data_IF_578325297915
#
_entry.id   IF_578325297915
#
_cell.length_a   1.000
_cell.length_b   1.000
_cell.length_c   1.000
_cell.angle_alpha   90.00
_cell.angle_beta   90.00
_cell.angle_gamma   90.00
#
_symmetry.space_group_name_H-M   'P 1'
#
loop_
_entity.id
_entity.type
_entity.pdbx_description
1 polymer ?
#
# COMPACT_ATOMS: atom_id res chain seq x y z
N UNK A 1 20.33 14.33 -4.17
CA UNK A 1 20.22 12.55 -3.72
C UNK A 1 21.63 12.27 -3.70
N UNK A 2 21.88 11.78 -3.07
CA UNK A 2 22.96 11.35 -2.30
C UNK A 2 23.13 9.73 -2.67
N UNK A 3 23.23 9.36 -4.52
CA UNK A 3 23.36 8.34 -5.27
C UNK A 3 24.54 7.25 -4.76
N UNK A 4 25.46 7.60 -3.98
CA UNK A 4 26.49 6.77 -3.81
C UNK A 4 25.92 5.50 -2.17
N UNK A 5 24.95 6.11 -1.98
CA UNK A 5 24.18 5.56 -0.56
C UNK A 5 23.22 3.87 -1.12
N UNK A 6 23.07 4.25 -2.18
CA UNK A 6 21.78 3.03 -2.85
C UNK A 6 22.89 1.96 -2.90
N UNK A 7 24.16 2.44 -3.57
CA UNK A 7 25.48 1.29 -4.16
C UNK A 7 25.37 0.55 -2.26
N UNK A 8 25.26 1.07 -1.39
CA UNK A 8 25.31 0.40 -0.11
C UNK A 8 23.99 -0.39 0.43
N UNK A 9 23.28 -0.31 0.07
CA UNK A 9 21.67 -1.38 0.34
C UNK A 9 22.19 -2.57 0.45
N UNK A 10 23.18 -3.56 -0.70
CA UNK A 10 23.14 -4.67 0.04
C UNK A 10 23.99 -4.92 1.50
N UNK A 11 24.77 -3.98 1.78
CA UNK A 11 25.29 -4.06 2.77
C UNK A 11 25.35 -3.64 4.14
N UNK A 12 23.57 -2.70 3.69
CA UNK A 12 22.33 -2.46 5.18
C UNK A 12 22.31 -3.93 6.03
N UNK A 13 22.35 -3.15 7.48
CA UNK A 13 22.48 -4.11 8.34
C UNK A 13 20.57 -4.58 8.58
N UNK A 14 19.91 -4.41 8.08
CA UNK A 14 18.44 -5.16 7.92
C UNK A 14 18.68 -6.27 6.63
N UNK A 15 19.35 -5.89 5.38
CA UNK A 15 19.63 -6.83 4.26
C UNK A 15 20.53 -7.52 4.77
N UNK A 16 21.50 -7.52 5.62
CA UNK A 16 22.31 -8.85 6.38
C UNK A 16 21.62 -9.64 6.91
N UNK A 17 20.96 -9.03 8.04
CA UNK A 17 20.52 -9.67 9.16
C UNK A 17 19.49 -10.49 8.74
N UNK A 18 18.73 -10.43 7.04
CA UNK A 18 17.64 -11.46 6.29
C UNK A 18 18.15 -12.06 5.34
N UNK A 19 19.45 -11.93 4.91
CA UNK A 19 20.48 -12.63 4.71
C UNK A 19 20.67 -13.48 5.11
N UNK A 20 21.22 -13.71 6.31
CA UNK A 20 21.54 -14.46 7.56
C UNK A 20 20.74 -15.40 8.10
N UNK A 21 19.24 -14.95 8.21
CA UNK A 21 18.27 -16.06 8.66
C UNK A 21 18.32 -16.57 7.25
N UNK A 22 17.75 -16.05 6.31
CA UNK A 22 17.52 -17.56 5.07
C UNK A 22 18.57 -18.22 5.18
N UNK A 23 20.09 -18.22 5.30
CA UNK A 23 20.98 -18.89 5.00
C UNK A 23 20.58 -20.08 5.88
N UNK A 24 20.47 -19.47 7.01
CA UNK A 24 20.35 -20.80 8.03
C UNK A 24 19.10 -21.52 7.46
N UNK A 25 18.08 -20.76 7.23
CA UNK A 25 16.38 -21.80 7.02
C UNK A 25 17.35 -22.76 6.00
N UNK A 26 18.00 -22.26 4.78
CA UNK A 26 18.18 -22.85 4.18
C UNK A 26 18.85 -23.81 4.06
N UNK A 27 19.89 -24.13 5.00
CA UNK A 27 21.02 -25.20 5.47
C UNK A 27 20.07 -26.10 6.30
N UNK A 28 19.30 -25.60 7.42
CA UNK A 28 18.27 -26.23 8.10
C UNK A 28 17.71 -27.28 6.83
N UNK A 29 16.94 -27.01 6.17
CA UNK A 29 16.21 -27.33 5.31
C UNK A 29 16.85 -28.07 4.63
N UNK A 30 17.74 -27.94 3.72
CA UNK A 30 18.94 -29.14 3.02
C UNK A 30 19.38 -30.06 3.84
N UNK A 31 19.32 -29.81 5.02
CA UNK A 31 19.75 -31.12 5.81
C UNK A 31 18.49 -32.04 5.82
N UNK A 32 17.62 -31.80 5.69
CA UNK A 32 16.50 -33.10 5.45
C UNK A 32 16.48 -33.93 4.72
N UNK A 33 17.69 -33.58 3.84
CA UNK A 33 17.56 -34.42 1.94
C UNK A 33 16.44 -34.34 1.42
N UNK A 34 15.84 -35.59 0.78
CA UNK A 34 15.40 -35.40 -0.44
C UNK A 34 14.00 -34.36 -0.13
N UNK A 35 13.19 -34.12 0.74
CA UNK A 35 12.20 -33.29 1.30
C UNK A 35 12.65 -31.74 1.53
N UNK A 36 13.72 -31.68 1.89
CA UNK A 36 14.50 -30.65 2.09
C UNK A 36 14.87 -29.62 0.80
N UNK A 37 15.28 -30.91 -0.45
CA UNK A 37 14.87 -29.88 -1.91
C UNK A 37 13.29 -29.52 -1.83
N UNK A 38 12.61 -29.55 -1.58
CA UNK A 38 11.41 -29.44 -2.08
C UNK A 38 10.67 -28.03 -0.97
N UNK A 39 11.22 -28.16 -0.35
CA UNK A 39 10.75 -26.81 1.20
C UNK A 39 11.89 -25.85 0.56
N UNK A 40 13.06 -26.00 0.12
CA UNK A 40 14.01 -25.23 -0.07
C UNK A 40 13.27 -24.14 -1.91
N UNK A 41 13.06 -25.16 -2.38
CA UNK A 41 11.87 -24.40 -3.40
C UNK A 41 11.44 -23.25 -3.14
N UNK A 42 10.25 -23.64 -2.11
CA UNK A 42 9.71 -22.62 -1.40
C UNK A 42 10.22 -21.27 -1.17
N UNK A 43 11.01 -21.81 -0.12
CA UNK A 43 12.51 -20.76 0.51
C UNK A 43 12.42 -19.92 -0.68
N UNK A 44 13.01 -19.99 -1.35
CA UNK A 44 13.28 -19.32 -2.58
C UNK A 44 12.36 -18.46 -3.01
N UNK A 45 10.95 -19.14 -3.33
CA UNK A 45 10.17 -18.12 -3.86
C UNK A 45 9.93 -17.03 -2.33
N UNK A 46 10.30 -17.07 -1.48
CA UNK A 46 9.92 -16.36 -0.11
C UNK A 46 11.48 -14.80 -0.42
N UNK A 47 12.29 -15.62 -0.87
CA UNK A 47 13.71 -14.72 -0.98
C UNK A 47 13.29 -14.02 -2.71
N UNK A 48 12.66 -14.49 -3.41
CA UNK A 48 13.02 -13.88 -4.87
C UNK A 48 11.54 -12.94 -4.44
N UNK A 49 10.57 -13.36 -3.71
CA UNK A 49 9.82 -11.79 -3.06
C UNK A 49 10.09 -10.70 -2.60
N UNK A 50 11.45 -11.20 -2.15
CA UNK A 50 11.67 -10.21 -0.94
C UNK A 50 12.87 -9.40 -1.73
N UNK A 51 13.37 -10.26 -2.68
CA UNK A 51 14.19 -9.11 -4.19
C UNK A 51 13.22 -8.47 -4.89
N UNK A 52 11.96 -8.80 -5.24
CA UNK A 52 11.32 -8.00 -6.11
C UNK A 52 10.53 -6.25 -4.97
N UNK A 53 10.53 -6.80 -4.28
CA UNK A 53 10.03 -5.74 -2.90
C UNK A 53 11.17 -4.51 -2.83
N UNK A 54 12.38 -5.37 -2.80
CA UNK A 54 13.74 -4.40 -2.60
C UNK A 54 13.76 -3.51 -4.12
N UNK A 55 13.84 -4.19 -4.97
CA UNK A 55 13.67 -3.77 -6.74
C UNK A 55 12.41 -2.26 -6.88
N UNK A 56 11.51 -2.62 -6.07
CA UNK A 56 10.41 -2.07 -6.44
C UNK A 56 10.71 -0.31 -5.29
N UNK A 57 11.25 -0.81 -4.06
CA UNK A 57 11.41 0.30 -3.47
C UNK A 57 12.06 1.09 -3.82
N UNK A 58 13.64 0.40 -4.15
CA UNK A 58 14.93 0.91 -4.77
C UNK A 58 14.51 1.91 -6.10
N UNK A 59 13.48 1.23 -6.85
CA UNK A 59 12.71 1.95 -7.74
C UNK A 59 12.51 2.88 -7.84
N UNK A 60 11.53 3.43 -6.96
CA UNK A 60 10.62 4.15 -6.17
C UNK A 60 12.00 5.63 -5.76
N UNK A 61 12.87 4.96 -5.46
CA UNK A 61 13.98 5.92 -4.76
C UNK A 61 14.04 5.73 -3.22
N UNK A 62 13.77 5.00 -2.55
CA UNK A 62 14.33 4.70 -1.28
C UNK A 62 15.46 4.06 -1.22
N UNK A 63 16.29 4.51 -0.18
CA UNK A 63 18.02 4.29 0.28
C UNK A 63 17.74 3.38 1.19
N UNK A 64 16.62 2.66 1.53
CA UNK A 64 16.84 1.73 2.84
C UNK A 64 16.16 0.33 1.87
N UNK A 65 16.73 -0.86 2.78
CA UNK A 65 16.14 -2.28 2.16
C UNK A 65 14.65 -2.36 3.04
N UNK A 66 14.00 -3.15 2.58
CA UNK A 66 12.42 -3.40 2.98
C UNK A 66 13.14 -4.05 4.30
N UNK A 67 12.08 -3.57 5.54
CA UNK A 67 11.48 -4.11 6.66
C UNK A 67 10.60 -5.48 6.34
N UNK A 68 10.51 -6.79 6.42
CA UNK A 68 10.05 -7.64 6.48
C UNK A 68 8.49 -7.38 7.66
N UNK A 69 8.08 -7.49 6.74
CA UNK A 69 6.37 -7.62 6.79
C UNK A 69 5.46 -8.62 6.74
N UNK A 70 4.37 -8.75 7.95
CA UNK A 70 3.91 -9.94 7.40
C UNK A 70 3.37 -10.28 6.03
N UNK A 71 2.83 -9.42 5.22
CA UNK A 71 2.36 -9.34 4.12
C UNK A 71 3.42 -10.18 3.09
N UNK A 72 4.73 -10.39 3.25
CA UNK A 72 6.08 -10.61 2.75
C UNK A 72 5.96 -11.96 2.76
N UNK A 73 4.98 -12.53 3.75
CA UNK A 73 5.36 -14.16 3.89
C UNK A 73 3.79 -14.84 2.87
N UNK A 74 3.13 -13.92 2.76
CA UNK A 74 1.70 -14.07 1.63
C UNK A 74 2.45 -15.06 0.23
N UNK A 75 2.29 -16.70 0.04
CA UNK A 75 2.64 -17.03 -1.19
C UNK A 75 2.16 -16.41 -2.57
N UNK A 76 1.24 -15.82 -2.30
CA UNK A 76 0.25 -15.49 -3.53
C UNK A 76 0.47 -14.39 -4.49
N UNK A 77 1.84 -13.87 -4.15
CA UNK A 77 2.21 -12.92 -5.51
C UNK A 77 2.74 -13.81 -6.38
N UNK A 78 2.49 -13.85 -8.01
CA UNK A 78 3.05 -14.24 -9.05
C UNK A 78 4.22 -14.00 -9.15
N UNK A 79 4.60 -12.95 -9.56
CA UNK A 79 6.46 -12.49 -9.98
C UNK A 79 7.14 -13.62 -9.24
N UNK A 80 7.44 -13.75 -8.28
CA UNK A 80 8.30 -15.43 -7.98
C UNK A 80 8.36 -16.30 -8.66
N UNK A 81 7.02 -16.58 -9.43
CA UNK A 81 6.69 -17.95 -9.49
C UNK A 81 7.10 -17.54 -10.76
N UNK A 82 6.55 -16.69 -11.44
CA UNK A 82 7.14 -16.45 -13.09
C UNK A 82 8.41 -16.53 -13.05
N UNK A 83 8.95 -16.11 -12.52
CA UNK A 83 10.67 -16.22 -12.51
C UNK A 83 11.42 -17.28 -11.85
N UNK A 84 10.87 -18.02 -11.12
CA UNK A 84 10.92 -19.42 -10.75
C UNK A 84 10.71 -20.38 -12.53
N UNK A 85 9.74 -20.30 -12.56
CA UNK A 85 9.26 -20.45 -13.68
C UNK A 85 10.32 -20.56 -14.61
N UNK A 86 10.56 -19.61 -15.62
CA UNK A 86 11.43 -18.60 -16.42
C UNK A 86 12.98 -19.29 -16.01
N UNK A 87 13.47 -19.53 -14.97
CA UNK A 87 14.95 -19.99 -14.32
C UNK A 87 15.07 -21.38 -14.98
N UNK A 88 14.11 -22.40 -14.19
CA UNK A 88 14.00 -23.73 -14.37
C UNK A 88 13.52 -24.20 -15.41
N UNK A 89 12.47 -23.60 -16.03
CA UNK A 89 11.36 -24.29 -18.07
C UNK A 89 12.86 -23.45 -18.57
N UNK A 90 13.63 -22.55 -18.07
CA UNK A 90 14.92 -22.40 -19.24
C UNK A 90 15.92 -23.39 -18.80
N UNK A 91 16.06 -23.68 -17.89
CA UNK A 91 17.23 -24.26 -17.49
C UNK A 91 17.35 -25.81 -18.46
N UNK A 92 15.66 -26.40 -18.01
CA UNK A 92 15.25 -27.71 -18.46
C UNK A 92 15.20 -27.96 -19.93
N UNK A 93 14.73 -26.62 -20.50
CA UNK A 93 14.61 -26.68 -22.10
C UNK A 93 16.16 -26.57 -22.29
N UNK A 94 17.18 -25.68 -21.97
CA UNK A 94 18.33 -26.06 -22.08
C UNK A 94 19.37 -27.58 -22.55
N UNK A 95 18.83 -28.16 -21.24
CA UNK A 95 19.54 -29.58 -21.18
C UNK A 95 18.51 -30.36 -21.99
N UNK A 96 17.27 -30.05 -22.02
CA UNK A 96 16.22 -30.70 -23.60
C UNK A 96 17.00 -31.23 -24.48
N UNK A 97 17.09 -29.76 -25.01
CA UNK A 97 18.05 -29.37 -26.06
C UNK A 97 19.57 -29.96 -26.49
N UNK A 98 20.42 -29.81 -25.21
CA UNK A 98 21.22 -30.33 -25.18
C UNK A 98 22.81 -29.61 -26.49
N UNK A 99 23.86 -29.94 -26.43
CA UNK A 99 24.89 -29.98 -27.38
C UNK A 99 25.30 -28.10 -27.50
N UNK A 100 25.62 -27.85 -28.33
CA UNK A 100 25.96 -26.45 -28.64
C UNK A 100 24.56 -25.38 -29.00
N UNK A 101 23.71 -25.97 -29.02
CA UNK A 101 22.34 -25.32 -28.98
C UNK A 101 21.97 -25.11 -28.24
N UNK A 102 21.67 -25.76 -26.84
CA UNK A 102 21.31 -25.78 -25.85
C UNK A 102 22.51 -24.78 -24.77
N UNK A 103 23.61 -24.69 -24.76
CA UNK A 103 24.39 -23.38 -24.68
C UNK A 103 24.27 -22.57 -25.35
N UNK A 104 23.81 -22.49 -26.50
CA UNK A 104 23.44 -21.06 -27.20
C UNK A 104 22.12 -20.37 -26.56
N UNK A 105 21.22 -21.72 -26.62
CA UNK A 105 20.29 -21.34 -25.82
C UNK A 105 20.25 -20.52 -24.08
N UNK A 106 21.26 -21.25 -23.37
CA UNK A 106 21.17 -20.82 -22.12
C UNK A 106 21.97 -19.62 -22.25
N UNK A 107 23.31 -19.31 -23.18
CA UNK A 107 23.47 -17.57 -23.26
C UNK A 107 22.81 -16.43 -23.47
N UNK A 108 21.53 -17.08 -24.44
CA UNK A 108 20.26 -15.95 -24.94
C UNK A 108 19.78 -15.89 -23.84
N UNK A 109 19.08 -17.22 -22.85
CA UNK A 109 18.41 -16.61 -21.45
C UNK A 109 18.94 -16.08 -20.62
N UNK A 110 20.19 -16.77 -20.13
CA UNK A 110 21.35 -15.76 -19.38
C UNK A 110 20.94 -13.99 -19.84
N UNK A 111 21.40 -13.48 -21.15
CA UNK A 111 21.56 -12.31 -21.53
C UNK A 111 20.39 -11.74 -21.31
N UNK A 112 18.79 -12.18 -21.28
CA UNK A 112 17.33 -11.34 -21.51
C UNK A 112 17.31 -11.65 -19.88
N UNK A 113 17.36 -12.22 -19.22
CA UNK A 113 17.31 -12.37 -17.56
C UNK A 113 17.40 -11.20 -16.62
N UNK A 114 18.20 -9.81 -17.29
CA UNK A 114 18.20 -9.16 -16.13
C UNK A 114 16.74 -7.99 -16.70
N UNK A 115 16.84 -7.86 -17.73
CA UNK A 115 15.72 -7.30 -18.46
C UNK A 115 13.64 -8.01 -18.28
N UNK A 116 13.96 -9.61 -18.54
CA UNK A 116 12.73 -9.96 -17.54
C UNK A 116 12.43 -9.96 -16.25
N UNK A 117 13.65 -9.64 -15.10
CA UNK A 117 13.70 -9.21 -13.89
C UNK A 117 12.96 -7.91 -13.76
N UNK A 118 13.75 -6.76 -14.32
CA UNK A 118 13.75 -5.53 -14.13
C UNK A 118 11.86 -5.42 -14.81
N UNK A 119 11.38 -5.75 -15.59
CA UNK A 119 9.93 -5.97 -16.17
C UNK A 119 8.98 -5.87 -15.06
N UNK A 120 9.46 -7.50 -14.78
CA UNK A 120 8.57 -7.88 -13.36
C UNK A 120 8.80 -6.96 -12.15
N UNK A 121 9.46 -6.60 -12.42
CA UNK A 121 9.80 -5.40 -10.93
C UNK A 121 9.07 -4.34 -11.31
N UNK A 122 8.26 -3.82 -12.32
CA UNK A 122 7.90 -2.88 -12.49
C UNK A 122 5.88 -2.98 -11.97
N UNK A 123 5.97 -4.63 -12.25
CA UNK A 123 4.59 -5.08 -11.40
C UNK A 123 3.22 -5.44 -11.92
N UNK A 124 3.21 -4.56 -13.72
CA UNK A 124 1.47 -4.53 -14.11
C UNK A 124 1.89 -5.73 -15.23
N UNK A 125 2.76 -6.18 -15.53
CA UNK A 125 2.53 -7.03 -16.87
C UNK A 125 3.03 -8.29 -17.22
N UNK A 126 3.13 -9.37 -16.52
CA UNK A 126 3.53 -10.61 -16.40
C UNK A 126 4.52 -11.34 -17.86
N UNK A 127 3.22 -10.83 -19.05
CA UNK A 127 3.16 -11.55 -20.09
C UNK A 127 4.18 -10.78 -20.90
N UNK A 128 4.71 -9.19 -20.24
CA UNK A 128 5.38 -8.38 -20.90
C UNK A 128 7.54 -8.76 -20.54
N UNK A 129 7.40 -9.94 -19.63
CA UNK A 129 8.45 -10.06 -19.41
C UNK A 129 9.19 -11.25 -20.10
N UNK A 130 8.36 -11.62 -20.79
CA UNK A 130 8.42 -12.77 -22.26
C UNK A 130 8.31 -12.05 -23.15
N UNK A 131 8.08 -11.25 -23.58
CA UNK A 131 7.80 -10.24 -24.95
C UNK A 131 9.03 -10.03 -25.32
N UNK A 132 9.75 -10.55 -26.24
CA UNK A 132 10.62 -9.86 -27.06
C UNK A 132 10.97 -8.34 -27.79
N UNK A 133 9.65 -7.84 -28.03
CA UNK A 133 10.20 -6.35 -28.05
C UNK A 133 9.90 -5.43 -27.25
N UNK A 134 9.23 -5.83 -25.76
CA UNK A 134 9.22 -5.56 -24.71
C UNK A 134 10.82 -5.50 -24.32
N UNK A 135 11.60 -6.52 -24.12
CA UNK A 135 12.71 -7.02 -23.64
C UNK A 135 13.72 -5.97 -23.49
N UNK A 136 13.99 -6.04 -25.74
CA UNK A 136 14.84 -5.25 -26.59
C UNK A 136 14.58 -3.63 -25.84
N UNK A 137 13.03 -3.27 -25.89
CA UNK A 137 13.15 -1.92 -25.40
C UNK A 137 13.54 -1.32 -24.26
N UNK A 138 13.97 -2.26 -22.95
CA UNK A 138 13.92 -2.52 -22.36
C UNK A 138 15.70 -2.61 -22.00
N UNK A 139 16.08 -3.50 -22.80
CA UNK A 139 17.55 -3.71 -22.85
C UNK A 139 18.38 -2.17 -23.52
N UNK A 140 17.72 -1.24 -24.51
CA UNK A 140 18.48 -0.29 -25.42
C UNK A 140 17.84 0.75 -24.48
N UNK A 141 16.93 0.76 -23.53
CA UNK A 141 16.48 2.16 -22.62
C UNK A 141 17.25 2.05 -21.44
N UNK A 142 17.44 1.15 -21.03
CA UNK A 142 19.31 0.89 -19.98
C UNK A 142 20.42 1.02 -20.32
N UNK A 143 20.90 0.84 -21.55
CA UNK A 143 22.31 1.14 -21.74
C UNK A 143 23.30 0.57 -21.50
N UNK A 144 24.13 1.43 -20.84
CA UNK A 144 25.09 0.93 -20.19
C UNK A 144 25.52 0.26 -18.90
N UNK A 145 23.93 0.67 -18.09
CA UNK A 145 23.57 0.19 -17.13
C UNK A 145 23.17 -1.37 -16.97
N UNK A 146 23.17 -1.83 -18.15
CA UNK A 146 22.29 -3.20 -18.68
C UNK A 146 23.49 -3.76 -18.68
N UNK A 147 24.22 -3.46 -19.21
CA UNK A 147 25.96 -4.20 -19.10
C UNK A 147 26.21 -4.44 -17.79
N UNK A 148 26.33 -3.12 -17.40
CA UNK A 148 26.55 -3.69 -15.60
C UNK A 148 25.84 -5.06 -14.96
N UNK A 149 24.79 -4.75 -14.89
CA UNK A 149 23.95 -5.94 -14.85
C UNK A 149 24.06 -6.74 -15.68
N UNK A 150 25.00 -7.56 -16.38
CA UNK A 150 25.26 -8.61 -17.23
C UNK A 150 26.57 -8.63 -16.30
N UNK A 151 27.31 -8.08 -16.58
CA UNK A 151 28.60 -8.34 -15.68
C UNK A 151 28.46 -8.87 -14.09
N UNK A 152 27.64 -8.20 -13.54
CA UNK A 152 26.92 -8.41 -11.94
C UNK A 152 26.50 -9.73 -12.31
N UNK A 153 25.87 -10.21 -12.95
CA UNK A 153 25.14 -11.55 -13.17
C UNK A 153 26.20 -12.63 -13.64
N UNK A 154 27.24 -12.34 -14.26
CA UNK A 154 28.06 -13.49 -15.53
C UNK A 154 29.28 -13.40 -13.66
N UNK A 155 29.50 -12.49 -12.87
CA UNK A 155 30.17 -12.58 -11.59
C UNK A 155 29.68 -13.13 -10.66
N UNK A 156 28.10 -12.97 -10.26
CA UNK A 156 27.38 -14.42 -9.52
C UNK A 156 27.50 -15.80 -9.86
N UNK A 157 27.56 -15.62 -11.35
CA UNK A 157 27.38 -17.23 -11.85
C UNK A 157 29.09 -17.52 -11.61
N UNK A 158 29.87 -16.78 -11.85
CA UNK A 158 31.48 -17.52 -11.40
C UNK A 158 31.44 -17.78 -10.20
N UNK A 159 30.95 -17.08 -9.08
CA UNK A 159 31.24 -16.91 -7.28
C UNK A 159 29.99 -18.64 -7.20
N UNK A 160 29.16 -18.43 -7.90
CA UNK A 160 28.65 -19.86 -7.89
C UNK A 160 29.23 -21.13 -8.45
N UNK A 161 29.93 -20.72 -9.64
CA UNK A 161 30.79 -21.83 -9.67
C UNK A 161 31.73 -22.27 -9.05
N UNK A 162 32.35 -21.33 -8.59
CA UNK A 162 33.42 -21.02 -7.75
C UNK A 162 33.30 -22.14 -6.08
N UNK A 163 31.91 -21.83 -5.60
CA UNK A 163 31.57 -22.24 -4.44
C UNK A 163 31.16 -23.93 -4.66
N UNK A 164 31.33 -24.44 -5.89
CA UNK A 164 30.62 -25.88 -6.23
C UNK A 164 32.13 -26.60 -6.08
N UNK A 165 33.06 -25.44 -6.09
CA UNK A 165 34.45 -26.42 -6.11
C UNK A 165 35.31 -26.07 -4.39
N UNK A 166 34.52 -25.27 -3.59
CA UNK A 166 35.38 -24.86 -2.09
C UNK A 166 34.37 -25.45 -1.08
N UNK A 167 35.12 -26.59 -0.34
CA UNK A 167 33.98 -26.65 0.94
C UNK A 167 33.75 -26.04 2.01
N UNK A 168 32.89 -25.37 1.58
CA UNK A 168 32.31 -24.73 2.68
C UNK A 168 31.30 -24.99 3.40
N UNK A 169 30.97 -24.73 5.02
CA UNK A 169 29.90 -24.74 5.51
C UNK A 169 28.65 -24.64 4.56
N UNK A 170 27.77 -25.03 4.84
CA UNK A 170 26.52 -25.01 3.99
C UNK A 170 25.78 -23.57 4.02
N UNK A 171 25.77 -23.23 5.37
CA UNK A 171 25.31 -21.78 5.78
C UNK A 171 26.11 -20.85 5.34
N UNK A 172 27.06 -20.65 5.03
CA UNK A 172 28.23 -19.61 4.65
C UNK A 172 28.18 -19.56 3.25
N UNK A 173 27.85 -21.00 2.13
CA UNK A 173 27.47 -21.39 1.19
C UNK A 173 26.39 -20.61 0.75
N UNK A 174 25.17 -20.70 1.31
CA UNK A 174 23.50 -20.21 1.51
C UNK A 174 23.99 -18.71 1.73
N UNK A 175 24.40 -18.08 2.14
CA UNK A 175 24.72 -16.71 2.43
C UNK A 175 25.73 -15.81 1.60
N UNK A 176 25.90 -16.43 1.39
CA UNK A 176 26.79 -16.05 -0.41
C UNK A 176 26.18 -15.72 -1.73
N UNK A 177 25.71 -17.10 -1.80
CA UNK A 177 24.72 -16.96 -2.85
C UNK A 177 23.13 -16.14 -2.50
N UNK A 178 22.62 -15.77 -1.38
CA UNK A 178 21.69 -15.09 -0.76
C UNK A 178 22.05 -13.54 -1.46
N UNK A 179 23.37 -13.37 -0.95
CA UNK A 179 23.74 -11.96 -0.82
C UNK A 179 23.42 -11.62 -2.28
N UNK A 180 24.41 -12.49 -3.27
CA UNK A 180 24.92 -12.04 -4.65
C UNK A 180 23.73 -11.60 -5.56
N UNK A 181 22.43 -12.44 -4.85
CA UNK A 181 21.06 -12.24 -5.55
C UNK A 181 20.19 -11.33 -5.21
N UNK A 182 20.16 -10.44 -3.72
CA UNK A 182 20.25 -9.67 -3.00
C UNK A 182 21.04 -8.28 -3.57
N UNK A 183 22.17 -8.35 -3.80
CA UNK A 183 22.92 -7.49 -4.40
C UNK A 183 22.50 -7.06 -6.04
N UNK A 184 22.55 -8.41 -6.70
CA UNK A 184 21.87 -8.12 -8.42
C UNK A 184 20.64 -7.66 -8.45
N UNK A 185 19.29 -7.28 -7.76
CA UNK A 185 18.24 -7.35 -7.43
C UNK A 185 18.48 -5.29 -6.90
N UNK A 186 19.33 -5.93 -6.20
CA UNK A 186 19.62 -3.76 -5.90
C UNK A 186 20.17 -2.96 -6.57
N UNK A 187 20.91 -4.19 -7.90
CA UNK A 187 21.65 -3.05 -8.52
C UNK A 187 20.69 -2.75 -10.14
N UNK A 188 19.53 -3.57 -10.36
CA UNK A 188 18.42 -4.03 -11.04
C UNK A 188 17.41 -2.82 -10.51
N UNK A 189 17.06 -2.36 -9.52
CA UNK A 189 16.29 -1.38 -8.91
C UNK A 189 16.86 -0.24 -8.87
N UNK A 190 18.32 0.01 -9.04
CA UNK A 190 18.83 1.21 -8.93
C UNK A 190 18.96 1.71 -10.16
N UNK A 191 19.13 0.65 -11.79
CA UNK A 191 19.23 0.90 -12.67
C UNK A 191 17.66 1.54 -12.88
N UNK A 192 16.71 0.55 -12.90
CA UNK A 192 15.20 1.42 -12.61
C UNK A 192 15.14 2.99 -12.53
N UNK A 193 15.66 2.94 -11.20
CA UNK A 193 15.31 4.43 -10.91
C UNK A 193 16.41 5.48 -11.48
N UNK A 194 17.74 5.19 -11.58
CA UNK A 194 18.33 6.15 -12.56
C UNK A 194 17.69 6.22 -14.06
N UNK A 195 16.39 5.58 -14.54
CA UNK A 195 16.48 5.44 -15.98
C UNK A 195 14.62 5.37 -16.72
N UNK A 196 14.37 6.25 -14.98
CA UNK A 196 12.59 5.65 -14.79
C UNK A 196 12.14 6.82 -16.13
N UNK A 197 12.89 8.06 -16.54
CA UNK A 197 12.14 8.48 -17.42
C UNK A 197 12.24 8.03 -18.70
N UNK A 198 13.14 7.12 -19.23
CA UNK A 198 13.28 6.87 -20.40
C UNK A 198 12.93 5.59 -20.57
N UNK A 199 12.29 5.02 -19.09
CA UNK A 199 11.96 3.43 -19.37
C UNK A 199 10.00 3.92 -19.44
N UNK A 200 9.48 5.66 -18.73
CA UNK A 200 7.93 5.50 -18.48
C UNK A 200 7.36 5.07 -17.55
N UNK A 201 8.56 4.68 -16.79
CA UNK A 201 8.26 4.43 -15.35
C UNK A 201 7.72 5.50 -14.43
N UNK A 202 6.31 5.37 -14.34
CA UNK A 202 5.78 5.72 -13.19
C UNK A 202 6.06 5.09 -11.86
N UNK A 203 6.62 5.62 -11.05
CA UNK A 203 6.76 5.09 -9.81
C UNK A 203 5.74 4.23 -8.73
N UNK A 204 5.40 3.39 -8.81
CA UNK A 204 4.29 2.51 -8.02
C UNK A 204 4.59 3.16 -6.61
N UNK A 205 3.31 3.86 -6.34
CA UNK A 205 3.63 5.08 -5.15
C UNK A 205 3.65 4.26 -3.93
N UNK A 206 4.92 4.85 -3.52
CA UNK A 206 4.78 3.88 -1.74
C UNK A 206 3.68 4.24 -1.16
N UNK A 207 3.25 2.91 -0.74
CA UNK A 207 2.52 2.92 -0.20
C UNK A 207 1.56 4.26 1.01
N UNK A 208 2.57 4.87 1.35
CA UNK A 208 2.89 6.11 2.09
C UNK A 208 2.24 7.48 1.20
N UNK A 209 2.81 7.37 -0.10
CA UNK A 209 2.41 8.06 -1.19
C UNK A 209 1.21 8.27 -1.71
N UNK A 210 0.54 6.83 -1.53
CA UNK A 210 -0.84 6.55 -2.90
C UNK A 210 -1.36 6.21 -1.29
N UNK A 211 -1.55 6.38 -0.11
CA UNK A 211 -1.87 7.03 0.67
C UNK A 211 -2.49 8.10 0.91
N UNK A 212 -1.04 8.93 0.73
CA UNK A 212 -1.42 10.44 0.91
C UNK A 212 -2.12 11.04 -0.41
N UNK A 213 -2.48 10.42 -1.78
CA UNK A 213 -2.54 10.46 -2.51
C UNK A 213 -4.49 10.56 -2.52
N UNK A 214 -4.50 9.47 -1.96
CA UNK A 214 -5.88 9.07 -1.98
C UNK A 214 -6.51 10.07 -0.48
N UNK A 215 -5.92 10.61 0.52
CA UNK A 215 -6.65 11.52 1.23
C UNK A 215 -7.03 12.72 1.01
N UNK A 216 -5.59 12.95 -0.34
CA UNK A 216 -5.53 14.45 -1.01
C UNK A 216 -7.26 14.20 -1.79
N UNK A 217 -7.06 12.96 -2.53
CA UNK A 217 -8.56 12.66 -3.37
C UNK A 217 -9.62 12.58 -2.69
N UNK A 218 -9.87 12.19 -1.29
CA UNK A 218 -11.00 12.72 -0.49
C UNK A 218 -11.06 13.40 0.05
N UNK A 219 -10.01 14.10 0.20
CA UNK A 219 -10.35 15.55 0.84
C UNK A 219 -10.94 16.91 -0.67
N UNK A 220 -10.51 16.62 -1.76
CA UNK A 220 -11.24 16.99 -2.58
C UNK A 220 -12.79 16.63 -3.64
N UNK A 221 -13.00 15.59 -3.14
CA UNK A 221 -14.47 14.85 -2.49
C UNK A 221 -15.34 15.45 -1.89
N UNK A 222 -14.53 15.67 -0.79
CA UNK A 222 -15.07 15.93 0.68
C UNK A 222 -15.88 17.66 0.37
N UNK A 223 -14.75 18.52 -0.04
CA UNK A 223 -14.90 19.44 -0.67
C UNK A 223 -15.72 20.01 -1.48
N UNK A 224 -15.82 19.20 -2.81
CA UNK A 224 -16.66 19.62 -3.70
C UNK A 224 -18.25 19.10 -2.75
N UNK A 225 -18.02 18.32 -1.94
CA UNK A 225 -19.50 17.96 -1.36
C UNK A 225 -19.91 18.84 -0.53
N UNK A 226 -19.18 19.66 0.78
CA UNK A 226 -19.39 20.78 1.16
C UNK A 226 -19.47 21.89 0.33
N UNK A 227 -19.74 22.25 -1.11
CA UNK A 227 -19.87 23.06 -1.73
C UNK A 227 -21.09 23.41 -2.72
N UNK A 228 -21.08 21.37 -3.21
CA UNK A 228 -22.80 20.90 -3.44
C UNK A 228 -23.44 21.28 -2.21
N UNK A 229 -23.74 20.82 -1.16
CA UNK A 229 -24.62 21.66 -0.05
C UNK A 229 -24.49 22.66 -0.01
N UNK A 230 -23.21 23.78 -0.05
CA UNK A 230 -23.72 25.37 0.63
C UNK A 230 -24.44 25.80 -0.81
N UNK A 231 -24.24 25.26 -1.89
CA UNK A 231 -25.02 26.01 -2.51
C UNK A 231 -26.55 25.64 -2.73
N UNK A 232 -26.28 24.74 -2.49
CA UNK A 232 -28.02 24.61 -2.01
C UNK A 232 -28.86 25.40 -0.88
N UNK A 233 -27.69 25.34 0.40
CA UNK A 233 -27.75 26.13 1.28
C UNK A 233 -28.32 27.69 0.96
N UNK A 234 -27.57 28.30 -0.14
CA UNK A 234 -27.41 29.53 -0.84
C UNK A 234 -28.83 30.10 -1.01
N UNK A 235 -29.58 28.53 -1.88
CA UNK A 235 -30.57 29.33 -2.76
C UNK A 235 -31.70 28.88 -1.89
N UNK A 236 -31.57 29.26 -0.57
CA UNK A 236 -33.08 28.84 0.43
C UNK A 236 -33.16 27.22 0.39
N UNK A 237 -32.93 25.89 -0.22
CA UNK A 237 -33.23 24.78 -0.27
C UNK A 237 -32.52 23.82 1.05
N UNK A 238 -32.71 24.09 1.95
CA UNK A 238 -32.03 23.44 3.42
C UNK A 238 -32.15 22.58 3.57
N UNK A 239 -33.70 21.80 3.20
CA UNK A 239 -34.36 20.76 3.25
C UNK A 239 -33.52 19.70 2.44
N UNK A 240 -33.44 20.42 0.77
CA UNK A 240 -33.14 19.88 -0.26
C UNK A 240 -31.41 19.35 -0.11
N UNK A 241 -30.70 20.21 0.71
CA UNK A 241 -29.33 20.00 0.73
C UNK A 241 -28.98 18.57 1.98
N UNK A 242 -30.19 18.25 2.42
CA UNK A 242 -29.75 17.10 3.51
C UNK A 242 -29.44 15.70 2.52
N UNK A 243 -30.91 15.55 1.18
CA UNK A 243 -30.37 14.24 0.69
C UNK A 243 -28.89 14.05 0.33
N UNK A 244 -28.35 14.92 -0.45
CA UNK A 244 -27.17 14.30 -1.08
C UNK A 244 -25.98 14.19 -0.11
N UNK A 245 -25.98 14.97 1.02
CA UNK A 245 -24.95 14.98 2.45
C UNK A 245 -25.51 13.44 2.89
N UNK A 246 -26.64 13.45 3.18
CA UNK A 246 -26.83 12.14 3.69
C UNK A 246 -26.93 10.47 3.07
N UNK A 247 -26.74 10.81 1.49
CA UNK A 247 -25.98 10.04 0.47
C UNK A 247 -24.50 9.70 0.63
N UNK A 248 -23.91 10.81 0.78
CA UNK A 248 -22.47 10.98 0.81
C UNK A 248 -21.92 9.97 1.76
N UNK A 249 -22.42 10.35 3.36
CA UNK A 249 -22.10 10.28 4.41
C UNK A 249 -22.47 9.09 4.62
N UNK A 250 -23.35 7.97 3.38
CA UNK A 250 -23.23 6.46 3.44
C UNK A 250 -22.61 5.74 3.11
N UNK A 251 -22.22 6.81 1.45
CA UNK A 251 -20.99 5.84 0.76
C UNK A 251 -19.68 5.89 1.45
N UNK A 252 -19.64 6.59 2.62
CA UNK A 252 -18.52 7.14 3.08
C UNK A 252 -17.89 5.86 4.30
N UNK A 253 -16.49 5.50 3.77
CA UNK A 253 -16.26 4.48 4.50
C UNK A 253 -16.55 5.01 6.40
N UNK A 254 -16.71 3.95 7.05
CA UNK A 254 -16.70 3.66 8.47
C UNK A 254 -16.06 4.63 9.37
N UNK A 255 -14.40 4.30 8.86
CA UNK A 255 -12.97 4.53 9.68
C UNK A 255 -13.43 6.29 9.64
N UNK A 256 -14.06 6.40 8.76
CA UNK A 256 -13.54 8.12 7.94
C UNK A 256 -14.65 8.96 8.17
N UNK A 257 -16.14 8.43 8.93
CA UNK A 257 -17.67 8.88 8.65
C UNK A 257 -17.46 10.46 10.09
N UNK A 258 -16.66 10.29 11.22
CA UNK A 258 -16.85 11.20 11.89
C UNK A 258 -15.79 11.83 11.66
N UNK A 259 -14.69 12.07 10.96
CA UNK A 259 -13.57 12.85 10.65
C UNK A 259 -14.49 13.91 9.37
N UNK A 260 -15.16 13.21 8.50
CA UNK A 260 -16.14 14.04 7.78
C UNK A 260 -17.21 14.36 8.43
N UNK A 261 -17.83 14.38 9.01
CA UNK A 261 -18.63 15.10 9.66
C UNK A 261 -18.43 16.10 10.54
N UNK A 262 -17.26 15.78 10.84
CA UNK A 262 -16.69 17.26 12.10
C UNK A 262 -16.21 18.01 10.83
N UNK A 263 -15.66 18.05 10.20
CA UNK A 263 -15.32 18.79 8.66
C UNK A 263 -16.61 19.80 7.93
N UNK A 264 -17.69 19.00 7.90
CA UNK A 264 -19.01 19.36 7.17
C UNK A 264 -19.59 20.55 8.37
N UNK A 265 -19.81 20.23 9.45
CA UNK A 265 -20.34 20.74 10.63
C UNK A 265 -19.51 22.07 10.76
N UNK A 266 -18.02 21.69 10.71
CA UNK A 266 -16.74 23.26 10.80
C UNK A 266 -17.51 24.14 9.62
N UNK A 267 -17.85 23.54 8.44
CA UNK A 267 -17.83 24.25 7.53
C UNK A 267 -19.23 25.26 7.28
N UNK A 268 -20.03 24.05 7.81
CA UNK A 268 -21.45 24.84 8.33
C UNK A 268 -21.52 25.84 8.91
N UNK A 269 -20.60 25.84 10.14
CA UNK A 269 -20.66 26.83 10.71
C UNK A 269 -20.51 28.63 10.22
N UNK A 270 -19.70 28.30 9.03
CA UNK A 270 -19.53 29.98 8.49
C UNK A 270 -20.52 30.30 7.33
N UNK A 271 -21.65 29.95 7.43
CA UNK A 271 -22.36 29.66 6.32
C UNK A 271 -23.22 30.97 6.75
N UNK A 272 -23.64 31.46 7.87
CA UNK A 272 -24.75 32.53 8.18
C UNK A 272 -25.71 31.86 8.10
N UNK A 273 -26.50 30.55 8.16
CA UNK A 273 -27.65 30.37 7.43
C UNK A 273 -28.09 29.57 8.99
N UNK A 274 -28.49 29.95 9.99
CA UNK A 274 -28.77 29.10 10.90
C UNK A 274 -30.07 28.18 11.13
N UNK A 275 -30.59 28.22 10.15
CA UNK A 275 -31.99 27.06 9.30
C UNK A 275 -31.39 25.64 9.00
N UNK A 276 -30.15 26.49 7.94
CA UNK A 276 -29.49 25.11 7.20
C UNK A 276 -28.61 24.80 8.67
N UNK A 277 -28.11 25.27 9.36
CA UNK A 277 -27.62 24.82 10.33
C UNK A 277 -27.78 23.94 11.38
N UNK A 278 -29.04 24.10 11.67
CA UNK A 278 -30.21 22.77 12.10
C UNK A 278 -30.24 21.70 11.69
N UNK A 279 -30.77 21.95 10.53
CA UNK A 279 -30.99 20.79 9.19
C UNK A 279 -29.92 19.91 9.02
N UNK A 280 -28.93 20.74 8.54
CA UNK A 280 -27.71 19.98 8.22
C UNK A 280 -26.84 18.94 9.36
N UNK A 281 -26.94 20.08 10.84
CA UNK A 281 -26.69 19.46 12.26
C UNK A 281 -27.20 17.96 12.56
N UNK A 282 -28.25 18.09 12.53
CA UNK A 282 -29.29 16.89 12.89
C UNK A 282 -29.05 16.07 11.89
N UNK A 283 -28.75 15.86 10.58
CA UNK A 283 -28.79 15.39 9.83
C UNK A 283 -27.09 14.45 9.81
N UNK A 284 -26.08 15.44 10.75
CA UNK A 284 -25.25 14.81 10.73
C UNK A 284 -24.80 13.61 12.25
N UNK A 285 -25.46 14.53 13.25
CA UNK A 285 -25.26 13.73 14.34
C UNK A 285 -26.46 12.46 14.34
N UNK A 286 -27.41 12.15 13.54
CA UNK A 286 -28.42 11.15 13.40
C UNK A 286 -27.73 10.46 12.37
N UNK A 287 -26.98 10.62 11.19
CA UNK A 287 -25.77 9.75 10.38
C UNK A 287 -24.83 9.31 11.92
N UNK A 288 -24.25 9.65 12.79
CA UNK A 288 -22.93 9.09 13.33
C UNK A 288 -23.88 8.08 14.16
N UNK A 289 -25.10 8.76 15.09
CA UNK A 289 -26.10 7.65 15.88
C UNK A 289 -26.41 6.80 15.03
N UNK A 290 -26.95 6.14 13.76
CA UNK A 290 -26.70 5.16 13.37
C UNK A 290 -25.64 4.52 13.04
N UNK A 291 -24.77 5.10 13.08
CA UNK A 291 -23.10 3.96 13.06
C UNK A 291 -22.78 3.89 13.71
N UNK A 292 -22.98 4.14 15.17
CA UNK A 292 -22.95 3.96 16.31
C UNK A 292 -21.58 4.48 16.55
N UNK A 293 -21.41 6.11 16.31
CA UNK A 293 -20.48 6.77 16.74
C UNK A 293 -20.92 7.72 18.04
N UNK A 294 -21.68 7.40 18.83
CA UNK A 294 -22.05 8.45 19.59
C UNK A 294 -21.47 9.22 20.10
N UNK A 295 -19.98 9.24 20.74
CA UNK A 295 -19.46 10.01 20.90
C UNK A 295 -18.70 11.19 19.99
N UNK A 296 -18.79 10.90 18.44
CA UNK A 296 -18.88 11.91 17.66
C UNK A 296 -19.85 12.52 17.13
N UNK A 297 -21.19 11.86 17.73
CA UNK A 297 -22.33 12.57 17.53
C UNK A 297 -22.16 13.88 19.07
N UNK A 298 -21.61 13.76 20.13
CA UNK A 298 -21.59 14.25 21.10
C UNK A 298 -20.83 15.70 20.51
N UNK A 299 -19.53 15.21 20.34
CA UNK A 299 -18.58 16.03 19.86
C UNK A 299 -19.03 17.34 18.73
N UNK A 300 -19.82 16.63 17.78
CA UNK A 300 -20.30 17.86 16.47
C UNK A 300 -21.40 18.06 17.34
N UNK A 301 -22.40 17.64 17.92
CA UNK A 301 -23.41 18.78 18.89
C UNK A 301 -22.82 19.39 19.83
N UNK A 302 -21.60 19.37 20.52
CA UNK A 302 -21.10 20.71 21.30
C UNK A 302 -20.26 21.48 20.67
N UNK A 303 -19.66 20.93 19.31
CA UNK A 303 -19.31 22.42 18.64
C UNK A 303 -20.14 22.79 17.61
N UNK A 304 -21.21 22.62 17.01
CA UNK A 304 -22.38 23.09 17.14
C UNK A 304 -23.20 24.33 17.96
N UNK A 305 -23.03 24.03 19.29
CA UNK A 305 -23.71 24.75 20.79
C UNK A 305 -22.81 25.78 20.97
N UNK A 306 -21.39 25.58 21.04
CA UNK A 306 -20.68 26.31 21.55
C UNK A 306 -20.47 27.56 20.21
N UNK A 307 -20.57 27.39 19.10
CA UNK A 307 -20.92 28.43 18.39
C UNK A 307 -21.89 28.86 17.70
N UNK A 308 -22.81 28.25 18.16
CA UNK A 308 -24.16 28.73 17.50
C UNK A 308 -25.15 28.01 18.56
N UNK A 309 -25.33 29.33 19.87
CA UNK A 309 -25.89 28.72 20.94
C UNK A 309 -27.94 28.44 20.44
N UNK A 310 -28.29 29.20 19.83
CA UNK A 310 -29.47 28.39 19.53
C UNK A 310 -29.70 27.23 17.73
N UNK A 311 -28.50 26.41 18.32
CA UNK A 311 -28.73 25.23 17.55
C UNK A 311 -29.74 24.23 18.65
N UNK A 312 -30.54 23.72 17.54
CA UNK A 312 -31.57 22.71 18.25
C UNK A 312 -31.64 21.67 16.90
N UNK A 313 -32.21 20.52 17.21
CA UNK A 313 -31.83 19.02 16.77
C UNK A 313 -33.53 19.67 16.22
N UNK A 314 -33.83 19.02 14.76
CA UNK A 314 -35.25 18.87 14.32
C UNK A 314 -35.65 17.32 14.92
N UNK A 315 -35.45 17.01 15.53
CA UNK A 315 -35.81 15.05 15.78
C UNK A 315 -35.75 15.14 17.53
N UNK A 316 -36.47 15.49 18.66
CA UNK A 316 -37.18 15.44 19.81
C UNK A 316 -36.08 13.78 20.42
N UNK A 317 -36.30 12.52 19.61
CA UNK A 317 -35.91 11.59 20.02
C UNK A 317 -34.85 11.30 19.88
N UNK A 318 -34.37 11.86 18.63
CA UNK A 318 -32.95 11.67 18.60
C UNK A 318 -31.65 12.58 19.62
N UNK A 319 -32.38 13.52 20.09
CA UNK A 319 -31.77 14.60 21.43
C UNK A 319 -31.73 13.77 22.85
N UNK A 320 -32.88 13.06 22.69
CA UNK A 320 -33.21 12.50 23.52
C UNK A 320 -32.14 11.40 23.76
N UNK A 321 -32.06 10.39 22.98
CA UNK A 321 -31.25 9.43 22.46
C UNK A 321 -29.53 9.87 22.91
N UNK A 322 -29.48 10.95 22.27
CA UNK A 322 -28.06 11.81 22.15
C UNK A 322 -27.96 12.19 23.91
N UNK A 323 -29.01 12.72 25.06
CA UNK A 323 -28.68 13.36 26.15
C UNK A 323 -28.47 12.28 27.24
N UNK A 324 -29.20 10.86 26.98
CA UNK A 324 -28.72 9.37 27.53
C UNK A 324 -27.72 9.34 27.31
N UNK A 325 -27.43 9.48 26.27
CA UNK A 325 -25.54 8.70 26.33
C UNK A 325 -24.56 10.20 27.12
N UNK A 326 -24.63 11.43 26.63
CA UNK A 326 -24.12 12.49 27.26
C UNK A 326 -24.28 11.92 28.86
N UNK A 327 -25.28 11.55 29.53
CA UNK A 327 -25.32 11.50 30.85
C UNK A 327 -24.68 10.37 31.01
N UNK A 328 -24.27 8.62 30.85
CA UNK A 328 -24.04 8.02 30.72
C UNK A 328 -22.13 7.95 30.68
N UNK A 329 -21.71 9.09 30.23
CA UNK A 329 -20.15 9.49 30.04
C UNK A 329 -20.08 10.62 30.88
N UNK A 330 -21.16 10.90 32.00
CA UNK A 330 -20.70 12.17 32.71
C UNK A 330 -20.64 13.53 32.08
N UNK A 331 -21.42 13.99 31.13
CA UNK A 331 -21.61 15.54 30.81
C UNK A 331 -22.96 15.83 31.10
N UNK A 332 -22.95 15.46 32.29
CA UNK A 332 -24.36 15.69 32.91
C UNK A 332 -24.99 17.37 32.84
N UNK A 333 -24.37 18.23 32.90
CA UNK A 333 -25.23 19.83 32.11
C UNK A 333 -25.39 19.61 31.22
N UNK A 334 -24.26 18.90 29.83
CA UNK A 334 -25.03 19.33 28.69
C UNK A 334 -26.22 18.13 28.22
N UNK A 335 -26.34 17.16 28.99
CA UNK A 335 -27.20 16.13 28.72
C UNK A 335 -28.67 16.78 29.48
N UNK A 336 -28.99 17.35 30.98
CA UNK A 336 -29.79 18.33 31.38
C UNK A 336 -30.24 19.36 30.15
N UNK A 337 -29.16 20.28 29.53
CA UNK A 337 -29.67 21.21 28.72
C UNK A 337 -30.16 20.79 27.63
N UNK A 338 -29.84 19.38 27.01
CA UNK A 338 -30.81 18.71 25.87
C UNK A 338 -32.00 18.50 26.19
N UNK A 339 -32.37 18.13 27.54
CA UNK A 339 -33.54 17.64 28.02
C UNK A 339 -34.57 18.66 28.45
N UNK A 340 -33.98 20.09 28.66
CA UNK A 340 -35.18 21.35 28.52
C UNK A 340 -35.67 21.64 27.24
N UNK A 341 -34.65 21.41 26.11
CA UNK A 341 -35.23 21.54 24.78
C UNK A 341 -36.19 20.39 23.91
N UNK A 342 -35.84 19.29 24.74
CA UNK A 342 -37.02 18.32 24.07
C UNK A 342 -38.07 18.69 24.45
N UNK A 343 -38.93 19.44 23.07
CA UNK A 343 -40.65 19.21 23.37
C UNK A 343 -41.19 18.21 24.31
N UNK A 344 -42.35 18.93 25.60
CA UNK A 344 -42.93 17.83 26.20
C UNK A 344 -43.92 17.35 25.73
N UNK A 345 -43.98 16.30 25.14
CA UNK A 345 -44.96 15.55 23.96
C UNK A 345 -45.87 15.65 24.86
N UNK A 346 -47.17 16.21 24.96
CA UNK A 346 -48.35 16.00 25.87
C UNK A 346 -49.37 15.21 25.11
N UNK A 347 -49.57 14.14 25.05
CA UNK A 347 -50.59 12.91 24.66
C UNK A 347 -51.73 13.92 24.49
N UNK A 348 -51.93 14.18 23.70
CA UNK A 348 -53.50 14.71 23.31
C UNK A 348 -54.56 13.45 24.01
N UNK A 349 -54.98 13.44 24.86
CA UNK A 349 -56.16 12.85 25.34
C UNK A 349 -57.55 12.70 24.36
N UNK A 350 -57.37 11.59 23.56
CA UNK A 350 -58.67 11.70 22.80
C UNK A 350 -59.68 10.44 24.00
#
# INVERSE_FOLDING_TARGET
>A
MDHPRVLLVPFHTTNLVMVGLFAVLTAMILSLGFYGWFAALFLQIWVLKYCYVLVEKLANGATEPPVMDIDMLSPFEVRPWVQAGLIFGGAWLCYSIGGKAGIGLGIALLTVLPASVAILGFGDYLWQAVNPLTLFRVIRSLGLLYVAMLVALIAAAGIFYWLTTVELWQVVESAIRLWCETAFFSLVGMSLFLRRKKLGYEPSKSPERAAARAEKERQQVRARMVDDVFQLVRIGKHVDATAPLARWLNDTDPEHVSKDSYYVAEQALRWEAPAALNTIGSTLIRHLMRYGRPDAALAVFEILRKKAPNFTMDSGTDLRTLAEFAESNGHEELAQSMRLETPVFHPQKR
#
